data_IF_662937579544
#
_entry.id   IF_662937579544
#
_cell.length_a   1.000
_cell.length_b   1.000
_cell.length_c   1.000
_cell.angle_alpha   90.00
_cell.angle_beta   90.00
_cell.angle_gamma   90.00
#
_symmetry.space_group_name_H-M   'P 1'
#
loop_
_entity.id
_entity.type
_entity.pdbx_description
1 polymer ?
#
# COMPACT_ATOMS: atom_id res chain seq x y z
N UNK A 1 -15.01 -4.64 -4.77
CA UNK A 1 -13.72 -4.12 -4.17
C UNK A 1 -12.47 -4.49 -5.36
N UNK A 2 -11.70 -3.66 -5.43
CA UNK A 2 -10.88 -3.49 -6.51
C UNK A 2 -9.48 -4.67 -6.62
N UNK A 3 -9.23 -5.11 -7.75
CA UNK A 3 -7.93 -5.94 -7.35
C UNK A 3 -7.01 -5.36 -6.35
N UNK A 4 -6.49 -4.20 -7.04
CA UNK A 4 -5.13 -3.54 -6.66
C UNK A 4 -5.66 -3.63 -4.87
N UNK A 5 -6.68 -3.37 -3.96
CA UNK A 5 -6.99 -3.51 -2.67
C UNK A 5 -6.94 -4.64 -2.41
N UNK A 6 -7.28 -5.52 -2.92
CA UNK A 6 -7.40 -7.40 -2.54
C UNK A 6 -5.66 -7.82 -2.20
N UNK A 7 -5.10 -7.38 -3.28
CA UNK A 7 -3.55 -7.55 -3.07
C UNK A 7 -3.13 -7.17 -1.82
N UNK A 8 -3.58 -5.50 -1.66
CA UNK A 8 -2.70 -5.13 -0.23
C UNK A 8 -3.10 -5.71 0.61
N UNK A 9 -4.78 -6.03 0.82
CA UNK A 9 -5.36 -6.79 2.02
C UNK A 9 -4.45 -7.88 1.87
N UNK A 10 -4.41 -9.09 1.13
CA UNK A 10 -3.92 -10.32 1.24
C UNK A 10 -2.69 -9.93 1.62
N UNK A 11 -1.47 -8.86 1.46
CA UNK A 11 -0.43 -8.83 2.14
C UNK A 11 -0.49 -8.36 3.59
N UNK A 12 -1.47 -7.82 3.85
CA UNK A 12 -1.62 -7.61 5.37
C UNK A 12 -2.17 -8.52 6.46
N UNK A 13 -2.70 -9.64 5.72
CA UNK A 13 -3.23 -10.82 6.35
C UNK A 13 -1.94 -11.61 6.31
N UNK A 14 -1.42 -11.92 5.31
CA UNK A 14 -0.66 -12.99 4.95
C UNK A 14 0.90 -12.46 6.79
N UNK A 15 0.96 -10.73 6.91
CA UNK A 15 1.51 -10.43 7.83
C UNK A 15 1.13 -10.32 9.05
N UNK A 16 -0.29 -11.01 9.02
CA UNK A 16 -1.28 -10.89 10.27
C UNK A 16 -0.28 -11.43 11.59
N UNK A 17 -0.50 -13.25 11.14
CA UNK A 17 -0.46 -14.16 11.98
C UNK A 17 -1.39 -13.89 13.28
N UNK A 18 -1.24 -14.28 14.34
CA UNK A 18 -2.27 -13.86 15.48
C UNK A 18 -3.16 -12.64 15.87
N UNK A 19 -2.23 -11.34 15.28
CA UNK A 19 -2.93 -10.49 15.09
C UNK A 19 -4.58 -10.33 14.20
N UNK A 20 -4.52 -11.38 13.37
CA UNK A 20 -5.37 -11.41 12.46
C UNK A 20 -7.11 -11.18 13.10
N UNK A 21 -7.68 -11.71 14.07
CA UNK A 21 -8.79 -11.15 14.53
C UNK A 21 -9.35 -10.29 15.56
N UNK A 22 -8.19 -9.50 16.07
CA UNK A 22 -7.78 -7.80 15.94
C UNK A 22 -8.01 -7.13 14.57
N UNK A 23 -8.11 -7.72 13.73
CA UNK A 23 -7.88 -7.00 12.65
C UNK A 23 -9.15 -6.81 11.91
N UNK A 24 -9.68 -8.49 12.66
CA UNK A 24 -11.71 -8.71 12.34
C UNK A 24 -12.32 -7.64 12.87
N UNK A 25 -12.41 -7.97 13.73
CA UNK A 25 -13.09 -6.99 15.40
C UNK A 25 -13.10 -5.16 14.18
N UNK A 26 -11.54 -4.86 14.11
CA UNK A 26 -11.45 -3.01 14.22
C UNK A 26 -12.25 -3.02 12.66
N UNK A 27 -12.02 -3.88 11.21
CA UNK A 27 -12.73 -3.69 10.22
C UNK A 27 -14.34 -3.89 10.14
N UNK A 28 -14.86 -4.68 11.31
CA UNK A 28 -16.30 -4.58 11.62
C UNK A 28 -16.85 -3.47 12.09
N UNK A 29 -15.97 -3.35 13.15
CA UNK A 29 -16.34 -1.72 13.83
C UNK A 29 -16.23 -0.72 12.90
N UNK A 30 -15.43 -0.51 12.40
CA UNK A 30 -15.69 0.35 10.92
C UNK A 30 -16.82 0.38 9.92
N UNK A 31 -16.60 -1.00 9.55
CA UNK A 31 -18.11 -1.20 8.42
C UNK A 31 -19.33 -0.92 9.52
N UNK A 32 -19.52 -1.08 10.61
CA UNK A 32 -20.19 -0.53 10.88
C UNK A 32 -20.83 0.91 11.88
N UNK A 33 -19.43 1.81 11.54
CA UNK A 33 -19.38 2.90 11.97
C UNK A 33 -19.92 3.13 10.79
N UNK A 34 -19.51 3.19 9.17
CA UNK A 34 -20.22 3.43 8.43
C UNK A 34 -21.70 3.37 8.13
N UNK A 35 -22.35 2.36 8.43
CA UNK A 35 -24.06 2.27 8.61
C UNK A 35 -24.33 3.32 9.79
N UNK A 36 -23.76 3.30 11.06
CA UNK A 36 -24.73 3.90 11.88
C UNK A 36 -24.19 5.73 11.67
N UNK A 37 -23.55 6.11 10.86
CA UNK A 37 -22.81 7.80 11.22
C UNK A 37 -23.15 7.99 9.55
N UNK A 38 -24.34 8.71 9.54
CA UNK A 38 -24.09 9.30 8.27
C UNK A 38 -23.45 10.38 7.36
N UNK A 39 -23.20 10.99 8.87
CA UNK A 39 -21.70 11.94 7.68
C UNK A 39 -20.35 11.47 7.97
N UNK A 40 -19.80 10.55 8.28
CA UNK A 40 -18.85 9.68 8.16
C UNK A 40 -19.28 9.03 6.47
N UNK A 41 -20.41 8.45 6.16
CA UNK A 41 -20.64 8.01 5.17
C UNK A 41 -20.82 8.70 4.12
N UNK A 42 -21.51 9.98 4.05
CA UNK A 42 -21.52 11.18 3.29
C UNK A 42 -20.19 11.32 2.94
N UNK A 43 -18.97 12.06 3.27
CA UNK A 43 -17.88 12.32 3.07
C UNK A 43 -16.86 10.94 2.64
N UNK A 44 -16.83 9.51 2.80
CA UNK A 44 -16.21 8.98 2.23
C UNK A 44 -16.97 7.85 0.82
N UNK A 45 -18.35 8.54 0.96
CA UNK A 45 -18.70 7.85 -0.22
C UNK A 45 -18.73 9.18 -1.12
N UNK A 46 -19.05 10.47 -1.21
CA UNK A 46 -18.73 11.16 -1.96
C UNK A 46 -18.21 11.15 -3.33
N UNK A 47 -17.92 11.21 -4.60
CA UNK A 47 -16.84 11.30 -5.73
C UNK A 47 -16.72 12.20 -5.56
N UNK A 48 -17.23 13.48 -5.20
CA UNK A 48 -16.76 14.92 -5.39
C UNK A 48 -15.61 15.28 -4.13
N UNK A 49 -15.29 14.41 -3.33
CA UNK A 49 -14.08 14.23 -1.87
C UNK A 49 -12.81 13.38 -2.91
N UNK A 50 -11.53 14.15 -2.85
CA UNK A 50 -10.29 13.80 -3.50
C UNK A 50 -10.23 12.27 -2.71
N UNK A 51 -9.76 10.90 -3.75
CA UNK A 51 -9.25 10.20 -2.73
C UNK A 51 -7.92 10.30 -1.53
N UNK A 52 -7.19 11.54 -1.66
CA UNK A 52 -5.96 11.58 -0.84
C UNK A 52 -7.16 12.17 0.74
N UNK A 53 -7.72 12.88 0.26
CA UNK A 53 -9.07 13.65 1.11
C UNK A 53 -9.91 12.55 2.46
N UNK A 54 -10.24 11.49 1.32
CA UNK A 54 -11.03 10.39 1.99
C UNK A 54 -10.05 9.23 3.16
N UNK A 55 -8.73 9.16 2.69
CA UNK A 55 -8.01 8.58 3.53
C UNK A 55 -7.34 9.64 4.55
N UNK A 56 -7.02 10.50 4.40
CA UNK A 56 -6.98 11.50 5.52
C UNK A 56 -7.97 11.42 6.61
N UNK A 57 -9.58 11.63 6.31
CA UNK A 57 -9.97 11.25 7.43
C UNK A 57 -10.28 9.64 8.11
N UNK A 58 -9.77 9.01 7.03
CA UNK A 58 -9.77 7.60 7.61
C UNK A 58 -8.43 7.52 8.79
N UNK A 59 -7.44 8.22 8.34
CA UNK A 59 -6.08 7.94 9.23
C UNK A 59 -6.45 8.36 10.26
N UNK A 60 -7.07 10.48 10.64
CA UNK A 60 -7.40 10.60 11.89
C UNK A 60 -8.41 9.99 12.73
N UNK A 61 -9.37 9.30 12.31
CA UNK A 61 -10.46 9.22 12.63
C UNK A 61 -10.10 7.49 13.88
N UNK A 62 -8.79 7.04 13.09
CA UNK A 62 -8.21 5.71 13.23
C UNK A 62 -7.28 5.40 14.17
N UNK A 63 -6.32 6.66 13.87
CA UNK A 63 -5.10 7.00 14.29
C UNK A 63 -4.44 6.67 15.87
N UNK A 64 -4.08 5.98 16.35
CA UNK A 64 -4.04 5.49 17.52
C UNK A 64 -4.99 5.20 18.59
N UNK A 65 -6.21 4.57 18.09
CA UNK A 65 -6.88 3.71 18.38
C UNK A 65 -7.22 2.26 18.30
N UNK A 66 -6.76 2.03 16.52
CA UNK A 66 -6.97 0.88 15.78
C UNK A 66 -5.52 0.39 15.41
N UNK A 67 -5.02 -0.73 15.21
CA UNK A 67 -3.90 -1.40 14.73
C UNK A 67 -3.47 -0.48 13.70
N UNK A 68 -2.17 -0.16 13.18
CA UNK A 68 -1.43 0.42 12.12
C UNK A 68 -1.61 -0.65 10.86
N UNK A 69 -1.79 -1.79 10.49
CA UNK A 69 -2.25 -2.84 9.59
C UNK A 69 -3.96 -1.98 9.31
N UNK A 70 -4.58 -2.05 9.69
CA UNK A 70 -6.04 -2.03 9.88
C UNK A 70 -6.29 -0.17 9.36
N UNK A 71 -5.61 0.66 10.08
CA UNK A 71 -5.71 1.87 9.41
C UNK A 71 -4.59 1.82 7.99
N UNK A 72 -3.37 1.21 7.66
CA UNK A 72 -3.11 1.34 6.29
C UNK A 72 -4.14 0.65 5.76
N UNK A 73 -4.95 -0.42 5.69
CA UNK A 73 -5.66 -1.27 4.94
C UNK A 73 -6.85 -0.33 4.38
N UNK A 74 -7.82 -0.08 5.91
CA UNK A 74 -8.60 1.31 5.34
C UNK A 74 -8.56 2.24 4.56
N UNK A 75 -7.11 3.14 5.11
CA UNK A 75 -6.92 4.15 4.26
C UNK A 75 -6.44 3.90 3.07
N UNK A 76 -6.12 2.83 2.12
CA UNK A 76 -5.25 2.48 1.38
C UNK A 76 -6.98 2.17 0.53
N UNK A 77 -7.73 1.43 1.28
CA UNK A 77 -8.99 1.16 0.48
C UNK A 77 -9.33 2.51 -0.14
N UNK A 78 -9.41 3.32 1.38
CA UNK A 78 -10.60 4.70 0.72
C UNK A 78 -9.48 5.37 -0.39
N UNK A 79 -8.24 5.47 0.17
CA UNK A 79 -7.88 6.20 -1.18
C UNK A 79 -8.14 5.27 -2.94
N UNK A 80 -8.06 4.09 -3.07
CA UNK A 80 -7.85 3.54 -3.86
C UNK A 80 -9.01 2.55 -4.79
N UNK A 81 -10.40 2.95 -3.50
CA UNK A 81 -11.54 2.61 -4.26
C UNK A 81 -12.95 3.52 -4.57
N UNK A 82 -13.59 3.64 -5.90
CA UNK A 82 -14.52 4.52 -6.14
C UNK A 82 -15.30 4.51 -4.67
N UNK A 83 -16.02 5.72 -4.37
CA UNK A 83 -16.60 6.23 -3.66
C UNK A 83 -17.66 5.37 -3.00
N UNK A 84 -18.48 5.15 -4.54
CA UNK A 84 -19.88 4.35 -3.91
C UNK A 84 -19.19 2.61 -3.90
N UNK A 85 -18.57 2.28 -3.95
CA UNK A 85 -17.49 0.97 -3.73
C UNK A 85 -17.15 0.97 -2.32
N UNK A 86 -16.80 2.22 -1.86
CA UNK A 86 -16.47 1.91 -0.52
C UNK A 86 -16.98 0.63 0.52
N UNK A 87 -18.13 1.30 0.61
CA UNK A 87 -19.00 0.27 2.19
C UNK A 87 -18.54 -0.82 1.54
N UNK A 88 -19.30 -1.48 0.21
CA UNK A 88 -18.95 -3.02 0.09
C UNK A 88 -17.89 -3.65 -0.17
N UNK A 89 -16.71 -2.49 -0.23
CA UNK A 89 -15.49 -3.06 -0.07
C UNK A 89 -15.25 -3.29 1.08
N UNK A 90 -15.08 -2.63 2.28
CA UNK A 90 -15.05 -2.64 3.26
C UNK A 90 -15.88 -4.25 4.25
N UNK A 91 -16.88 -4.45 3.45
CA UNK A 91 -17.84 -5.52 4.03
C UNK A 91 -16.54 -6.73 3.23
N UNK A 92 -16.36 -6.41 2.15
CA UNK A 92 -15.60 -7.48 1.45
C UNK A 92 -14.15 -7.79 2.65
N UNK A 93 -13.28 -7.19 2.52
CA UNK A 93 -12.39 -6.86 3.37
C UNK A 93 -12.58 -7.73 4.86
N UNK A 94 -13.69 -7.66 5.46
CA UNK A 94 -14.20 -8.81 6.97
C UNK A 94 -13.99 -9.60 6.37
N UNK A 95 -15.10 -10.16 5.79
CA UNK A 95 -15.25 -11.51 4.90
C UNK A 95 -13.91 -12.40 4.71
N UNK A 96 -13.01 -11.25 3.94
CA UNK A 96 -11.57 -11.79 3.61
C UNK A 96 -10.80 -12.23 5.08
N UNK A 97 -10.75 -11.29 6.17
CA UNK A 97 -10.13 -11.23 7.50
C UNK A 97 -10.95 -12.60 7.91
N UNK A 98 -11.60 -12.75 8.39
CA UNK A 98 -12.48 -13.50 8.84
C UNK A 98 -12.08 -15.26 8.17
N UNK A 99 -12.14 -15.11 6.99
CA UNK A 99 -11.82 -16.30 6.08
C UNK A 99 -9.87 -16.42 6.38
N UNK A 100 -9.21 -16.29 6.56
CA UNK A 100 -7.88 -16.22 7.11
C UNK A 100 -7.56 -16.69 8.60
N UNK A 101 -8.85 -15.77 9.32
CA UNK A 101 -8.95 -16.19 10.77
C UNK A 101 -9.45 -17.48 11.05
N UNK A 102 -10.28 -17.89 10.29
CA UNK A 102 -10.99 -19.24 10.53
C UNK A 102 -9.94 -20.48 10.46
N UNK A 103 -9.07 -20.10 9.20
CA UNK A 103 -8.14 -21.14 8.91
C UNK A 103 -6.32 -20.65 8.98
N UNK A 104 -5.84 -20.44 10.39
CA UNK A 104 -4.78 -19.77 10.63
C UNK A 104 -3.45 -20.75 9.53
N UNK A 105 -2.75 -20.39 9.24
CA UNK A 105 -1.63 -20.41 7.75
C UNK A 105 -2.09 -21.67 6.80
N UNK A 106 -3.32 -21.18 6.82
CA UNK A 106 -3.93 -21.77 5.23
C UNK A 106 -3.76 -20.66 4.65
N UNK A 107 -3.46 -20.53 2.97
CA UNK A 107 -3.21 -19.97 1.88
C UNK A 107 -4.49 -19.28 1.88
N UNK A 108 -4.34 -17.97 1.62
CA UNK A 108 -5.77 -17.27 1.13
C UNK A 108 -6.02 -17.66 -0.14
N UNK A 109 -6.84 -18.18 -0.44
CA UNK A 109 -7.39 -18.78 -1.46
C UNK A 109 -8.09 -17.40 -2.09
N UNK A 110 -7.42 -17.08 -3.36
CA UNK A 110 -8.14 -16.06 -4.30
C UNK A 110 -8.83 -16.19 -5.60
N UNK A 111 -10.03 -15.70 -6.01
CA UNK A 111 -10.54 -15.81 -6.98
C UNK A 111 -9.96 -15.96 -8.13
N UNK A 112 -10.22 -16.75 -9.49
CA UNK A 112 -9.49 -16.92 -10.36
C UNK A 112 -9.73 -15.46 -11.25
N UNK A 113 -8.34 -14.82 -11.57
CA UNK A 113 -8.40 -13.48 -11.89
C UNK A 113 -7.47 -13.56 -13.43
N UNK A 114 -8.08 -12.71 -14.61
CA UNK A 114 -6.88 -12.60 -15.58
C UNK A 114 -6.16 -11.86 -15.34
N UNK A 115 -5.70 -11.30 -16.34
CA UNK A 115 -4.21 -11.04 -16.06
C UNK A 115 -4.12 -9.64 -15.95
N UNK A 116 -4.99 -8.75 -16.36
CA UNK A 116 -5.02 -7.47 -15.89
C UNK A 116 -4.94 -7.42 -14.17
N UNK A 117 -5.81 -8.43 -13.72
CA UNK A 117 -6.75 -8.34 -12.00
C UNK A 117 -5.13 -8.84 -11.58
N UNK A 118 -4.18 -9.59 -11.89
CA UNK A 118 -3.80 -10.23 -11.09
C UNK A 118 -2.63 -9.74 -10.91
N UNK A 119 -2.15 -8.55 -12.29
CA UNK A 119 -1.14 -7.56 -12.03
C UNK A 119 -1.40 -6.87 -10.89
N UNK A 120 -2.74 -6.34 -11.09
CA UNK A 120 -3.29 -5.12 -9.66
C UNK A 120 -3.45 -5.68 -8.48
N UNK A 121 -3.22 -7.27 -8.30
CA UNK A 121 -2.98 -7.79 -6.94
C UNK A 121 -2.31 -7.76 -6.57
N UNK A 122 -1.23 -8.44 -7.54
CA UNK A 122 0.33 -8.25 -7.23
C UNK A 122 0.75 -7.11 -7.03
N UNK A 123 0.64 -6.06 -7.16
CA UNK A 123 0.75 -4.35 -7.47
C UNK A 123 0.39 -3.95 -5.57
N UNK A 124 -0.82 -4.20 -5.91
CA UNK A 124 -1.28 -4.03 -4.34
C UNK A 124 -0.80 -4.71 -3.23
N UNK A 125 -0.15 -6.42 -3.63
CA UNK A 125 0.50 -6.72 -2.59
C UNK A 125 2.10 -6.53 -2.06
N UNK A 126 2.46 -5.78 -2.97
CA UNK A 126 4.08 -5.57 -3.51
C UNK A 126 4.00 -3.82 -2.65
N UNK A 127 2.95 -3.04 -2.91
CA UNK A 127 2.51 -1.63 -2.03
C UNK A 127 3.03 -1.67 -0.75
N UNK A 128 1.78 -3.08 -0.04
CA UNK A 128 2.48 -3.29 1.27
C UNK A 128 3.47 -3.92 1.82
N UNK A 129 4.19 -4.84 0.75
CA UNK A 129 5.01 -5.34 1.56
C UNK A 129 6.55 -4.37 1.39
N UNK A 130 6.53 -2.99 0.58
CA UNK A 130 7.35 -2.40 0.24
C UNK A 130 7.13 -1.21 1.43
N UNK A 131 5.84 -0.84 1.78
CA UNK A 131 5.60 0.10 3.28
C UNK A 131 6.15 -0.69 4.02
N UNK A 132 6.56 -2.11 4.16
CA UNK A 132 7.37 -1.94 5.37
C UNK A 132 8.71 -2.44 5.93
N UNK A 133 9.62 -1.63 4.63
CA UNK A 133 11.14 -1.97 4.28
C UNK A 133 11.50 -0.27 4.29
N UNK A 134 12.49 -0.31 4.75
CA UNK A 134 13.60 1.36 4.31
C UNK A 134 13.98 0.77 2.78
N UNK A 135 15.02 1.78 2.66
CA UNK A 135 15.00 1.74 1.24
C UNK A 135 16.07 1.03 0.74
N UNK A 136 17.15 0.91 1.77
CA UNK A 136 17.94 -0.28 1.49
C UNK A 136 17.25 -2.03 1.19
N UNK A 137 16.34 -1.75 2.08
CA UNK A 137 15.86 -3.49 2.44
C UNK A 137 14.54 -3.52 0.96
N UNK A 138 14.19 -2.15 0.28
CA UNK A 138 13.86 -2.54 -1.35
C UNK A 138 14.79 -2.46 -2.08
N UNK A 139 15.86 -2.22 -2.12
CA UNK A 139 17.24 -1.86 -2.87
C UNK A 139 17.16 -3.38 -3.26
N UNK A 140 17.62 -4.48 -2.03
CA UNK A 140 17.90 -5.76 -1.79
C UNK A 140 16.81 -6.57 -2.18
N UNK A 141 15.59 -6.29 -1.86
CA UNK A 141 14.30 -7.08 -2.70
C UNK A 141 14.49 -6.90 -4.44
N UNK A 142 15.09 -5.77 -4.76
CA UNK A 142 14.94 -6.04 -6.26
C UNK A 142 15.83 -6.24 -6.40
N UNK A 143 17.23 -6.69 -6.16
CA UNK A 143 18.59 -7.15 -6.68
C UNK A 143 17.99 -8.58 -6.31
N UNK A 144 17.43 -9.10 -5.30
CA UNK A 144 17.28 -10.83 -5.28
C UNK A 144 16.06 -11.39 -6.19
N UNK A 145 14.98 -10.28 -6.86
CA UNK A 145 14.44 -10.28 -7.57
C UNK A 145 14.45 -10.71 -9.08
N UNK A 146 15.81 -9.26 -9.24
CA UNK A 146 16.36 -9.55 -10.33
C UNK A 146 17.14 -10.99 -10.20
N UNK A 147 17.88 -11.15 -9.57
CA UNK A 147 18.90 -12.65 -9.47
C UNK A 147 17.96 -13.66 -10.11
N UNK A 148 16.59 -13.73 -9.16
CA UNK A 148 15.76 -15.10 -9.08
C UNK A 148 15.18 -14.74 -10.71
N UNK A 149 14.80 -13.74 -10.99
CA UNK A 149 14.54 -13.82 -12.77
C UNK A 149 15.74 -13.73 -14.25
N UNK A 150 17.15 -13.91 -13.53
CA UNK A 150 17.95 -14.41 -14.09
C UNK A 150 18.17 -16.54 -14.21
N UNK A 151 18.13 -16.26 -12.76
CA UNK A 151 18.05 -17.50 -12.44
C UNK A 151 17.03 -18.62 -13.38
N UNK A 152 15.88 -18.30 -13.14
CA UNK A 152 14.53 -18.71 -14.01
C UNK A 152 14.94 -18.72 -15.24
N UNK A 153 15.31 -17.73 -15.62
CA UNK A 153 15.51 -17.88 -17.19
C UNK A 153 16.41 -18.80 -18.02
N UNK A 154 17.68 -18.56 -17.23
CA UNK A 154 18.65 -19.61 -17.38
C UNK A 154 18.71 -21.17 -17.10
N UNK A 155 17.28 -21.44 -16.36
CA UNK A 155 16.91 -23.07 -15.48
C UNK A 155 16.32 -23.34 -16.13
N UNK A 156 15.48 -23.75 -17.37
CA UNK A 156 14.05 -24.35 -18.03
C UNK A 156 13.46 -25.13 -17.27
N UNK A 157 14.21 -26.37 -16.43
CA UNK A 157 13.50 -27.34 -15.58
C UNK A 157 12.84 -27.08 -14.31
N UNK A 158 13.64 -25.71 -14.06
CA UNK A 158 13.23 -25.17 -12.49
C UNK A 158 11.94 -23.97 -12.71
N UNK A 159 12.00 -23.63 -13.61
CA UNK A 159 10.82 -22.60 -14.74
C UNK A 159 9.76 -23.46 -14.65
N UNK A 160 9.96 -24.42 -15.54
CA UNK A 160 9.22 -25.52 -15.89
C UNK A 160 8.19 -26.06 -14.68
N UNK A 161 8.70 -26.16 -13.78
CA UNK A 161 8.22 -27.00 -12.18
C UNK A 161 7.65 -25.71 -11.33
N UNK A 162 7.86 -24.27 -11.64
CA UNK A 162 7.44 -23.62 -10.78
C UNK A 162 6.17 -22.77 -12.00
N UNK A 163 6.15 -22.78 -12.80
CA UNK A 163 5.37 -22.70 -14.18
C UNK A 163 4.04 -23.51 -13.78
N UNK A 164 4.54 -25.20 -13.47
CA UNK A 164 3.38 -26.11 -13.64
C UNK A 164 2.47 -25.98 -12.70
N UNK A 165 1.03 -25.40 -13.35
CA UNK A 165 -0.07 -25.37 -12.45
C UNK A 165 -1.01 -26.38 -11.96
N UNK A 166 -0.55 -27.99 -12.45
CA UNK A 166 -0.77 -28.74 -12.40
C UNK A 166 -0.14 -29.66 -11.26
N UNK A 167 1.12 -29.23 -10.57
CA UNK A 167 1.93 -29.02 -9.28
C UNK A 167 0.86 -28.28 -8.05
N UNK A 168 0.58 -29.06 -7.50
CA UNK A 168 0.09 -28.18 -5.84
C UNK A 168 0.92 -26.98 -5.63
N UNK A 169 0.29 -25.84 -5.46
CA UNK A 169 0.91 -24.62 -4.92
C UNK A 169 1.91 -24.91 -3.83
N UNK A 170 1.65 -25.59 -3.10
CA UNK A 170 2.41 -25.91 -2.03
C UNK A 170 3.75 -26.93 -2.20
N UNK A 171 4.22 -27.45 -3.45
CA UNK A 171 4.79 -28.24 -3.88
C UNK A 171 5.68 -26.86 -4.25
N UNK A 172 5.05 -26.46 -5.13
CA UNK A 172 5.84 -25.50 -5.94
C UNK A 172 6.53 -24.19 -5.05
N UNK A 173 6.10 -23.98 -4.12
CA UNK A 173 6.43 -22.83 -2.78
C UNK A 173 7.31 -23.42 -2.25
N UNK A 174 7.48 -25.26 -1.90
CA UNK A 174 8.55 -25.45 -1.29
C UNK A 174 10.13 -25.72 -2.02
N UNK A 175 9.74 -25.56 -3.22
CA UNK A 175 11.13 -25.60 -3.98
C UNK A 175 11.44 -24.11 -4.21
N UNK A 176 10.69 -23.01 -4.04
CA UNK A 176 10.96 -22.03 -4.05
C UNK A 176 11.84 -21.20 -2.92
N UNK A 177 11.19 -21.66 -1.66
CA UNK A 177 11.36 -21.58 -0.12
C UNK A 177 13.04 -22.64 -0.32
N UNK A 178 12.90 -23.76 -0.53
CA UNK A 178 14.17 -24.37 -0.08
C UNK A 178 15.73 -23.45 -1.31
N UNK A 179 15.10 -23.45 -2.25
CA UNK A 179 15.62 -22.32 -2.94
C UNK A 179 16.47 -21.22 -2.76
N UNK A 180 15.56 -20.15 -1.51
CA UNK A 180 15.61 -18.91 -1.01
C UNK A 180 16.19 -18.73 0.50
N UNK A 181 16.18 -20.16 0.93
CA UNK A 181 16.63 -20.54 2.61
C UNK A 181 17.97 -19.56 2.51
N UNK A 182 18.14 -19.20 3.50
CA UNK A 182 19.33 -18.66 3.90
C UNK A 182 20.27 -17.26 3.15
N UNK A 183 19.16 -17.02 2.11
CA UNK A 183 19.75 -16.43 0.72
C UNK A 183 18.90 -15.29 0.22
N UNK A 184 18.01 -15.05 1.05
CA UNK A 184 16.78 -14.21 -0.04
C UNK A 184 16.11 -13.20 1.59
N UNK A 185 15.85 -12.22 1.26
CA UNK A 185 15.11 -11.40 2.69
C UNK A 185 13.54 -12.03 2.69
N UNK A 186 13.01 -11.78 3.88
CA UNK A 186 11.80 -12.46 4.51
C UNK A 186 10.83 -11.58 3.19
N UNK A 187 10.90 -10.44 3.09
CA UNK A 187 10.40 -9.73 1.96
C UNK A 187 10.28 -10.39 0.36
N UNK A 188 11.67 -10.48 0.14
CA UNK A 188 11.54 -11.27 -1.12
C UNK A 188 10.51 -12.52 -1.23
N UNK A 189 10.85 -13.51 -0.54
CA UNK A 189 9.98 -14.89 -0.44
C UNK A 189 8.62 -14.73 0.00
N UNK A 190 8.01 -13.69 0.55
CA UNK A 190 6.44 -13.71 0.58
C UNK A 190 6.15 -12.80 -0.69
N UNK A 191 6.81 -12.10 -1.20
CA UNK A 191 6.69 -11.63 -3.17
C UNK A 191 6.40 -12.99 -3.84
N UNK A 192 7.69 -13.33 -3.75
CA UNK A 192 7.72 -14.44 -4.43
C UNK A 192 6.84 -15.58 -4.55
N UNK A 193 6.15 -16.21 -3.47
CA UNK A 193 5.41 -17.15 -2.99
C UNK A 193 3.98 -15.87 -3.72
N UNK A 194 3.73 -15.35 -3.11
CA UNK A 194 2.83 -14.52 -3.99
C UNK A 194 2.58 -14.93 -5.23
N UNK A 195 3.25 -14.36 -6.11
CA UNK A 195 3.86 -14.46 -7.86
C UNK A 195 2.97 -16.29 -8.25
N UNK A 196 3.76 -17.10 -7.39
CA UNK A 196 3.18 -18.49 -7.71
C UNK A 196 2.07 -18.85 -7.14
N UNK A 197 1.40 -17.96 -6.00
CA UNK A 197 -0.38 -18.05 -5.96
C UNK A 197 -1.49 -17.27 -6.16
N UNK A 198 -1.05 -16.45 -6.85
CA UNK A 198 -1.80 -15.10 -7.99
C UNK A 198 -1.79 -16.38 -8.90
N UNK A 199 -1.15 -16.99 -9.34
CA UNK A 199 -1.56 -17.63 -10.59
C UNK A 199 -0.98 -17.03 -12.43
N UNK A 200 0.27 -16.25 -12.23
CA UNK A 200 0.84 -15.71 -13.09
C UNK A 200 2.05 -16.58 -13.59
N UNK A 201 1.93 -17.81 -13.68
CA UNK A 201 3.19 -18.93 -14.24
C UNK A 201 3.51 -19.17 -15.31
N UNK A 202 2.59 -18.34 -15.95
CA UNK A 202 3.25 -18.33 -17.67
C UNK A 202 4.23 -17.35 -17.91
N UNK A 203 4.15 -16.61 -16.97
CA UNK A 203 5.46 -15.81 -17.49
C UNK A 203 6.48 -15.25 -16.34
N UNK A 204 6.83 -16.09 -15.48
CA UNK A 204 7.50 -16.00 -14.23
C UNK A 204 8.22 -15.11 -14.06
N UNK A 205 9.02 -15.22 -15.01
CA UNK A 205 10.22 -13.99 -15.39
C UNK A 205 10.05 -13.15 -16.13
N UNK A 206 8.88 -12.28 -16.12
CA UNK A 206 8.68 -11.18 -16.45
C UNK A 206 7.96 -10.50 -15.44
N UNK A 207 7.43 -11.53 -14.88
CA UNK A 207 6.79 -10.86 -13.48
C UNK A 207 7.46 -10.56 -12.70
N UNK A 208 9.06 -11.05 -11.98
CA UNK A 208 10.06 -11.05 -11.48
C UNK A 208 10.35 -9.73 -11.77
N UNK A 209 10.94 -9.53 -12.80
CA UNK A 209 11.44 -7.91 -14.00
C UNK A 209 10.32 -7.27 -13.48
N UNK A 210 9.10 -7.25 -13.68
CA UNK A 210 8.39 -6.15 -13.47
C UNK A 210 8.28 -6.14 -11.84
N UNK A 211 8.33 -6.74 -11.17
CA UNK A 211 8.64 -6.16 -9.47
C UNK A 211 9.90 -5.58 -9.47
N UNK A 212 11.02 -5.86 -10.24
CA UNK A 212 11.91 -5.24 -10.13
C UNK A 212 11.88 -3.54 -10.64
N UNK A 213 11.42 -3.11 -11.64
CA UNK A 213 10.87 -2.24 -11.76
C UNK A 213 9.90 -1.72 -10.85
N UNK A 214 8.93 -1.98 -10.10
CA UNK A 214 8.09 -1.46 -9.21
C UNK A 214 8.84 -0.93 -7.89
N UNK A 215 9.77 -2.31 -7.21
CA UNK A 215 10.61 -1.88 -6.19
C UNK A 215 11.78 -0.74 -6.70
N UNK A 216 12.18 -0.33 -8.02
CA UNK A 216 12.93 0.79 -8.29
C UNK A 216 11.79 2.50 -8.54
N UNK A 217 10.84 2.24 -8.89
CA UNK A 217 9.44 2.96 -8.66
C UNK A 217 9.10 3.67 -7.23
N UNK A 218 8.93 2.59 -6.36
CA UNK A 218 8.81 3.00 -5.06
C UNK A 218 10.09 3.60 -4.34
N UNK A 219 10.99 3.27 -4.54
CA UNK A 219 12.31 4.13 -4.49
C UNK A 219 11.77 5.77 -4.70
N UNK A 220 11.69 6.20 -5.59
CA UNK A 220 11.01 7.38 -6.29
C UNK A 220 10.02 7.83 -5.75
N UNK A 221 8.98 7.38 -4.83
CA UNK A 221 8.01 7.62 -4.24
C UNK A 221 8.05 7.71 -2.86
N UNK A 222 8.94 7.57 -2.66
CA UNK A 222 9.72 8.43 -1.14
C UNK A 222 10.43 9.34 -0.74
N UNK A 223 10.62 9.97 -2.09
CA UNK A 223 11.09 11.48 -2.34
C UNK A 223 9.93 12.35 -2.21
N UNK A 224 9.70 13.61 -1.06
CA UNK A 224 8.93 14.63 -0.60
C UNK A 224 9.67 15.38 -1.59
N UNK A 225 9.23 15.89 -2.26
CA UNK A 225 9.33 17.60 -3.21
C UNK A 225 8.43 18.84 -2.02
N UNK A 226 9.29 19.84 -1.34
CA UNK A 226 9.10 20.55 -0.89
C UNK A 226 9.30 21.92 -1.24
N UNK A 227 8.13 22.34 -1.71
CA UNK A 227 7.99 24.10 -1.93
C UNK A 227 8.38 24.60 -1.03
N UNK A 228 9.11 25.88 -0.99
CA UNK A 228 9.04 26.89 0.10
C UNK A 228 9.83 27.87 -0.29
N UNK A 229 9.10 29.08 0.38
CA UNK A 229 9.76 30.24 -0.18
C UNK A 229 11.05 30.49 0.47
N UNK A 230 11.79 29.82 1.45
CA UNK A 230 13.27 30.12 2.18
C UNK A 230 13.60 28.65 1.80
N UNK A 231 15.19 28.31 2.12
CA UNK A 231 15.83 27.42 3.05
C UNK A 231 15.19 26.95 4.05
N UNK A 232 15.11 26.00 3.73
CA UNK A 232 15.11 25.08 5.35
C UNK A 232 16.04 24.57 6.44
N UNK A 233 16.17 24.53 7.14
CA UNK A 233 17.21 24.38 8.08
C UNK A 233 17.11 22.70 8.16
N UNK A 234 18.61 22.15 8.60
CA UNK A 234 18.72 20.82 8.74
C UNK A 234 17.49 20.06 9.78
N UNK A 235 17.38 21.26 10.79
CA UNK A 235 16.79 20.57 11.87
C UNK A 235 15.11 20.51 11.80
N UNK A 236 14.70 21.20 10.65
CA UNK A 236 13.35 21.51 10.20
C UNK A 236 13.37 20.77 9.58
N UNK A 237 13.83 20.12 8.41
CA UNK A 237 13.94 18.88 7.10
C UNK A 237 14.11 17.83 8.19
N UNK A 238 14.24 17.33 9.07
CA UNK A 238 14.46 16.37 10.29
C UNK A 238 13.24 16.46 10.78
N UNK A 239 12.54 17.27 11.34
CA UNK A 239 10.84 17.76 11.85
C UNK A 239 9.55 17.38 10.67
N UNK A 240 10.81 17.40 9.54
CA UNK A 240 9.19 17.73 8.38
C UNK A 240 9.36 16.09 7.81
N UNK A 241 10.47 15.74 7.42
CA UNK A 241 10.63 14.43 7.00
C UNK A 241 10.11 13.21 8.18
N UNK A 242 10.19 13.85 9.61
CA UNK A 242 9.50 12.52 10.53
C UNK A 242 7.88 12.59 10.04
N UNK A 243 7.67 14.45 10.27
CA UNK A 243 5.57 14.37 10.47
C UNK A 243 5.61 13.80 9.19
N UNK A 244 6.30 13.81 7.90
CA UNK A 244 5.58 13.28 6.46
C UNK A 244 5.86 11.59 6.88
N UNK A 245 6.63 11.17 7.51
CA UNK A 245 7.11 9.68 7.21
C UNK A 245 5.47 9.24 8.52
N UNK A 246 5.47 9.57 9.90
CA UNK A 246 4.08 9.47 9.99
C UNK A 246 2.79 9.82 9.37
N UNK A 247 2.26 10.71 8.29
CA UNK A 247 1.37 10.99 7.78
C UNK A 247 1.01 9.75 6.18
N UNK A 248 2.49 9.40 5.79
CA UNK A 248 2.59 8.50 4.97
C UNK A 248 2.89 6.90 4.96
N UNK A 249 2.97 6.54 6.58
CA UNK A 249 3.71 5.56 7.34
C UNK A 249 4.75 4.94 6.73
N UNK A 250 5.54 5.86 6.04
CA UNK A 250 7.07 5.65 5.66
C UNK A 250 8.32 6.61 6.05
N UNK A 251 9.40 6.33 5.99
CA UNK A 251 10.38 6.87 5.16
C UNK A 251 10.59 7.67 3.96
N UNK A 252 10.68 9.04 4.63
CA UNK A 252 10.87 10.31 3.66
C UNK A 252 11.89 11.05 3.93
N UNK A 253 12.68 10.89 2.90
CA UNK A 253 13.41 11.84 2.01
C UNK A 253 12.69 13.14 1.88
N UNK A 254 13.28 14.66 1.81
CA UNK A 254 12.87 15.58 2.07
C UNK A 254 13.62 16.05 0.83
N UNK A 255 13.20 16.48 -0.29
CA UNK A 255 14.11 17.39 -1.49
C UNK A 255 13.26 18.61 -1.16
N UNK A 256 14.15 20.08 -1.21
CA UNK A 256 13.52 21.19 -0.76
C UNK A 256 13.60 22.06 -1.94
N UNK A 257 12.60 22.48 -2.85
CA UNK A 257 13.19 23.36 -3.64
C UNK A 257 12.42 24.91 -3.25
N UNK A 258 13.51 25.83 -3.52
CA UNK A 258 13.28 27.13 -3.13
C UNK A 258 12.14 27.40 -4.12
N UNK A 259 10.85 28.13 -3.84
CA UNK A 259 10.05 29.04 -4.69
C UNK A 259 9.48 30.26 -3.94
N UNK A 260 10.00 31.58 -4.91
CA UNK A 260 10.04 32.83 -4.37
C UNK A 260 8.07 33.03 -4.79
N UNK A 261 7.52 31.89 -5.36
CA UNK A 261 5.95 32.31 -5.48
C UNK A 261 4.77 31.63 -4.14
N UNK A 262 5.97 30.95 -3.44
CA UNK A 262 5.39 30.35 -2.81
C UNK A 262 5.19 31.63 -1.72
N UNK A 263 4.01 32.52 -0.90
CA UNK A 263 3.83 33.63 -0.35
C UNK A 263 4.16 33.34 1.25
N UNK A 264 4.42 32.04 1.75
CA UNK A 264 5.02 31.68 2.71
C UNK A 264 4.42 30.28 2.75
N UNK A 265 4.20 29.60 3.74
CA UNK A 265 4.25 28.27 3.96
C UNK A 265 4.94 27.05 3.30
N UNK A 266 4.56 26.04 2.99
CA UNK A 266 4.70 24.67 2.60
C UNK A 266 3.82 23.96 1.64
N UNK A 267 4.43 23.42 0.48
CA UNK A 267 3.53 23.15 -0.46
C UNK A 267 4.62 22.04 -0.66
N UNK A 268 3.76 20.71 -0.22
CA UNK A 268 4.58 19.25 -0.06
C UNK A 268 3.50 18.10 -1.20
N UNK A 269 4.61 17.39 -2.16
CA UNK A 269 4.60 16.55 -2.59
C UNK A 269 4.77 15.11 -2.11
N UNK A 270 4.33 13.85 -2.27
CA UNK A 270 5.01 12.87 -1.97
C UNK A 270 4.13 11.73 -2.50
N UNK A 271 4.91 11.29 -4.07
CA UNK A 271 3.86 10.63 -4.87
C UNK A 271 2.81 11.31 -5.17
N UNK A 272 1.25 10.38 -5.16
CA UNK A 272 -0.13 11.23 -5.23
C UNK A 272 -0.78 12.54 -4.04
N UNK A 273 0.09 12.38 -3.18
CA UNK A 273 -0.41 13.01 -2.14
C UNK A 273 0.27 14.58 -2.20
N UNK A 274 -0.88 15.57 -2.29
CA UNK A 274 -0.57 17.14 -2.36
C UNK A 274 -0.87 17.31 -0.58
N UNK A 275 0.21 18.46 -0.28
CA UNK A 275 -0.08 18.85 1.13
C UNK A 275 -0.12 20.48 0.93
N UNK A 276 -1.06 21.09 0.56
CA UNK A 276 -0.70 22.69 0.74
C UNK A 276 -1.19 23.33 1.96
N UNK A 277 0.22 23.76 2.48
CA UNK A 277 0.55 24.51 3.99
C UNK A 277 0.31 25.93 3.46
N UNK A 278 0.19 26.17 2.47
CA UNK A 278 0.82 27.91 2.18
C UNK A 278 -0.16 28.92 2.89
N UNK A 279 0.16 29.88 3.19
CA UNK A 279 -0.31 31.00 3.62
C UNK A 279 -1.43 31.61 2.69
N UNK A 280 -1.30 31.52 1.46
CA UNK A 280 -2.44 31.80 0.75
C UNK A 280 -3.73 31.15 0.55
N UNK A 281 -3.95 29.92 1.03
CA UNK A 281 -4.67 28.49 0.72
C UNK A 281 -5.19 28.98 2.30
N UNK A 282 -4.35 29.40 3.10
CA UNK A 282 -5.21 29.42 4.88
C UNK A 282 -6.05 31.00 4.56
N UNK A 283 -5.84 31.88 3.91
CA UNK A 283 -6.09 33.25 3.87
C UNK A 283 -7.43 32.90 3.04
N UNK A 284 -7.58 32.21 1.88
CA UNK A 284 -8.62 31.64 0.62
C UNK A 284 -9.80 31.22 1.59
N UNK A 285 -9.27 30.17 2.62
CA UNK A 285 -10.44 29.81 3.54
C UNK A 285 -10.91 30.42 4.46
N UNK A 286 -9.98 31.34 5.17
CA UNK A 286 -10.91 32.67 5.50
C UNK A 286 -11.61 33.57 5.39
N UNK A 287 -10.78 34.42 4.10
CA UNK A 287 -11.98 35.01 3.37
C UNK A 287 -13.55 33.89 2.96
N UNK A 288 -13.66 32.60 2.45
CA UNK A 288 -14.23 31.46 2.33
C UNK A 288 -15.61 31.78 3.75
N UNK A 289 -14.90 32.03 4.62
CA UNK A 289 -15.39 31.76 5.95
C UNK A 289 -16.09 33.08 6.29
N UNK A 290 -15.06 34.24 6.31
CA UNK A 290 -16.13 35.49 6.23
C UNK A 290 -17.35 35.66 5.48
N UNK A 291 -16.97 35.29 3.77
CA UNK A 291 -18.14 35.51 3.20
C UNK A 291 -19.70 34.83 3.32
N UNK A 292 -19.38 33.54 3.96
CA UNK A 292 -20.33 33.09 4.48
C UNK A 292 -21.03 33.42 5.84
N UNK A 293 -20.54 34.64 6.38
CA UNK A 293 -21.04 35.12 7.35
C UNK A 293 -21.46 36.66 7.62
N UNK A 294 -21.73 36.76 6.12
CA UNK A 294 -22.55 38.38 5.31
C UNK A 294 -23.87 37.95 4.97
#
# INVERSE_FOLDING_TARGET
MRDLVRGYAAAVLDGAGPDTGRIVSELGSFGAALVHFDALRQVLTDATVAPASRRAVVVDLLGGRDSARTVALLGFTAHYEHASELAPSVAALVGLAEQVAAAPGADLVEPPAGRSAARERLRGYADRVFEELDDAAVDRVGDEMFALSRLLDRTESLRHVLADTDVPYRARAAVLEDLLAGRAAPATLRLARYVLRNGRTRDLVGTFEWLVELAARERGMRLAEVRSAVELDTAELARLATALGRLVARRVTVRVVVDPTVVGGLLVSVGDLVIDGTVRLRLERLRDVLALSS
#
